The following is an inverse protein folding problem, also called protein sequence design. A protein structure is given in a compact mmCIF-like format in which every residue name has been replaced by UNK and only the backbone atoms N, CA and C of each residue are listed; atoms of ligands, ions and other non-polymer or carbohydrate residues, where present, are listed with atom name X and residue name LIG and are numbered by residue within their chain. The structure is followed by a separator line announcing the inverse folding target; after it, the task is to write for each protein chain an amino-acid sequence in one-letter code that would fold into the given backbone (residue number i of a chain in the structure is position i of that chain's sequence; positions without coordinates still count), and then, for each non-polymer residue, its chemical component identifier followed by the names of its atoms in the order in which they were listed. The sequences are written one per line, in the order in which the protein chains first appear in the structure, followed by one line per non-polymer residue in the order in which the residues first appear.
data_IF_198043319585
#
_entry.id   IF_198043319585
#
_cell.length_a   1.000
_cell.length_b   1.000
_cell.length_c   1.000
_cell.angle_alpha   90.00
_cell.angle_beta   90.00
_cell.angle_gamma   90.00
#
_symmetry.space_group_name_H-M   'P 1'
#
loop_
_entity.id
_entity.type
_entity.pdbx_description
1 polymer ?
#
# COMPACT_ATOMS: atom_id res chain seq x y z
N UNK A 1 5.32 11.41 14.03
CA UNK A 1 5.67 10.31 13.13
C UNK A 1 4.79 10.12 12.37
N UNK A 2 4.77 9.77 10.69
CA UNK A 2 4.12 9.21 9.95
C UNK A 2 4.38 7.17 9.94
N UNK A 3 3.26 7.05 10.16
CA UNK A 3 3.49 5.45 10.17
C UNK A 3 2.84 4.93 9.10
N UNK A 4 3.73 3.82 8.03
CA UNK A 4 3.25 3.62 7.09
C UNK A 4 3.14 1.94 7.54
N UNK A 5 2.30 1.38 7.05
CA UNK A 5 2.52 -0.12 7.29
C UNK A 5 2.41 -0.67 5.40
N UNK A 6 3.81 -1.39 5.42
CA UNK A 6 3.83 -1.93 3.97
C UNK A 6 3.85 -3.71 4.12
N UNK A 7 2.33 -3.66 2.65
CA UNK A 7 2.25 -4.98 2.83
C UNK A 7 2.31 -5.54 1.04
N UNK A 8 3.40 -6.43 1.50
CA UNK A 8 3.83 -6.99 0.34
C UNK A 8 4.12 -8.36 -0.06
N UNK A 9 3.94 -9.27 -0.94
CA UNK A 9 4.14 -9.88 -1.48
C UNK A 9 6.20 -10.52 -1.25
N UNK A 10 6.10 -9.81 -2.13
CA UNK A 10 8.19 -9.33 -2.01
C UNK A 10 8.36 -8.61 -0.90
N UNK A 11 9.22 -9.59 0.36
CA UNK A 11 9.65 -8.87 1.05
C UNK A 11 11.01 -8.17 0.98
N UNK A 12 12.11 -8.30 0.01
CA UNK A 12 12.88 -7.43 -0.42
C UNK A 12 12.69 -6.77 -1.15
N UNK A 13 11.70 -6.20 -1.90
CA UNK A 13 11.03 -4.97 -2.00
C UNK A 13 10.79 -4.21 -1.10
N UNK A 14 9.53 -4.84 -0.23
CA UNK A 14 9.22 -4.29 0.99
C UNK A 14 10.20 -3.55 1.74
N UNK A 15 11.15 -4.12 2.19
CA UNK A 15 12.69 -3.48 2.99
C UNK A 15 12.81 -2.38 2.09
N UNK A 16 13.24 -2.22 0.63
CA UNK A 16 13.84 -1.34 0.07
C UNK A 16 13.04 0.16 -0.39
N UNK A 17 11.29 -0.43 -0.21
CA UNK A 17 10.54 0.95 -0.11
C UNK A 17 10.57 1.13 1.31
N UNK A 18 10.39 0.43 2.36
CA UNK A 18 10.72 1.18 3.61
C UNK A 18 12.04 1.88 4.04
N UNK A 19 13.11 1.98 3.33
CA UNK A 19 14.55 2.57 3.45
C UNK A 19 14.23 3.64 2.10
N UNK A 20 13.82 3.29 1.39
CA UNK A 20 13.29 4.72 0.51
C UNK A 20 12.68 5.82 1.07
N UNK A 21 11.54 5.39 1.95
CA UNK A 21 10.79 6.10 2.73
C UNK A 21 11.61 6.94 3.97
N UNK A 22 12.53 6.14 4.75
CA UNK A 22 13.22 7.04 5.59
C UNK A 22 14.17 7.60 5.38
N UNK A 23 15.15 7.38 4.28
CA UNK A 23 15.69 8.17 3.54
C UNK A 23 15.19 9.96 2.97
N UNK A 24 13.68 9.07 2.13
CA UNK A 24 13.50 10.30 2.16
C UNK A 24 12.70 11.69 2.90
N UNK A 25 12.35 11.13 4.08
CA UNK A 25 12.07 11.75 5.14
C UNK A 25 11.90 11.19 6.69
N UNK A 26 13.18 11.88 7.30
CA UNK A 26 13.19 11.08 8.90
C UNK A 26 11.71 10.86 9.84
N UNK A 27 10.46 11.40 9.59
CA UNK A 27 8.95 11.60 9.90
C UNK A 27 8.71 10.12 9.67
N UNK A 28 8.86 9.43 8.39
CA UNK A 28 8.15 8.35 8.11
C UNK A 28 8.80 7.05 9.26
N UNK A 29 7.84 6.77 9.37
CA UNK A 29 7.80 5.22 10.55
C UNK A 29 7.41 3.88 9.57
N UNK A 30 8.04 3.64 8.92
CA UNK A 30 7.59 2.47 7.86
C UNK A 30 7.42 0.85 9.13
N UNK A 31 6.56 0.40 8.83
CA UNK A 31 6.49 -0.73 9.48
C UNK A 31 6.26 -1.85 8.67
N UNK A 32 7.05 -3.04 8.46
CA UNK A 32 6.42 -4.02 7.94
C UNK A 32 5.12 -5.09 7.91
N UNK A 33 4.08 -5.41 7.48
CA UNK A 33 3.04 -6.71 7.78
C UNK A 33 3.66 -7.89 7.33
N UNK A 34 3.88 -8.53 8.65
CA UNK A 34 3.98 -10.32 8.20
C UNK A 34 3.50 -10.97 7.25
N UNK A 35 2.09 -10.67 7.45
CA UNK A 35 1.61 -11.58 6.04
C UNK A 35 0.22 -10.48 6.22
N UNK A 36 -0.77 -10.96 4.70
CA UNK A 36 -1.96 -10.12 4.68
C UNK A 36 -3.30 -10.13 5.75
N UNK A 37 -2.92 -11.45 6.52
CA UNK A 37 -4.26 -11.62 7.37
C UNK A 37 -4.42 -10.96 8.94
N UNK A 38 -2.46 -10.13 8.64
CA UNK A 38 -2.40 -9.67 9.90
C UNK A 38 -2.16 -7.84 9.52
N UNK A 39 -2.64 -6.95 8.27
CA UNK A 39 -2.34 -6.10 8.24
C UNK A 39 -3.33 -5.56 9.03
N UNK A 40 -4.70 -5.65 8.61
CA UNK A 40 -5.34 -4.66 9.20
C UNK A 40 -5.65 -4.47 10.89
N UNK A 41 -4.90 -5.69 11.51
CA UNK A 41 -5.34 -5.53 13.41
C UNK A 41 -3.70 -4.69 13.09
N UNK A 42 -2.44 -4.52 12.71
CA UNK A 42 -1.27 -3.83 12.94
C UNK A 42 -1.78 -2.58 12.60
N UNK A 43 -2.07 -2.17 11.17
CA UNK A 43 -2.73 -0.82 10.79
C UNK A 43 -3.53 -0.18 12.29
N UNK A 44 -4.43 -0.76 12.63
CA UNK A 44 -5.28 -0.47 13.97
C UNK A 44 -4.34 -0.05 15.34
N UNK A 45 -3.66 -1.13 15.89
CA UNK A 45 -2.38 -1.36 16.75
C UNK A 45 -2.07 -0.47 16.31
N UNK A 46 -1.19 0.25 16.03
CA UNK A 46 -0.07 1.45 15.58
C UNK A 46 -1.06 2.96 15.18
N UNK A 47 -2.52 2.83 14.56
CA UNK A 47 -2.73 3.93 14.23
C UNK A 47 -2.39 4.17 12.51
N UNK A 48 -2.37 3.52 11.62
CA UNK A 48 -1.18 3.54 10.89
C UNK A 48 -2.05 4.92 10.10
N UNK A 49 -0.79 6.29 9.43
CA UNK A 49 -1.26 7.59 9.07
C UNK A 49 -1.36 6.58 7.22
N UNK A 50 -0.71 5.73 6.29
CA UNK A 50 -0.27 5.08 5.45
C UNK A 50 -0.52 3.98 5.24
N UNK A 51 -1.25 3.00 4.31
CA UNK A 51 -0.87 1.75 3.98
C UNK A 51 -0.85 1.28 2.79
N UNK A 52 0.89 0.57 2.68
CA UNK A 52 0.90 0.49 1.01
C UNK A 52 0.68 -0.92 1.02
N UNK A 53 0.10 -1.65 -0.10
CA UNK A 53 -0.25 -2.70 -0.73
C UNK A 53 0.04 -3.19 -1.98
N UNK A 54 0.49 -4.15 -1.84
CA UNK A 54 0.81 -4.97 -3.43
C UNK A 54 -0.40 -5.49 -3.82
N UNK A 55 -0.52 -5.53 -5.22
CA UNK A 55 -1.63 -6.24 -5.40
C UNK A 55 -0.82 -7.32 -6.74
N UNK A 56 -1.30 -8.73 -7.08
CA UNK A 56 -0.56 -9.65 -7.41
C UNK A 56 -1.94 -10.38 -8.12
N UNK A 57 -1.53 -11.17 -8.90
CA UNK A 57 -2.74 -11.96 -9.66
C UNK A 57 -3.11 -13.24 -8.47
N UNK A 58 -2.21 -13.21 -7.50
CA UNK A 58 -2.13 -14.67 -6.51
C UNK A 58 -3.20 -14.35 -5.08
N UNK A 59 -4.00 -15.13 -4.91
CA UNK A 59 -4.44 -15.11 -3.12
C UNK A 59 -3.25 -15.00 -1.83
N UNK A 60 -3.54 -14.27 -1.10
CA UNK A 60 -4.05 -13.31 -0.46
C UNK A 60 -3.68 -11.91 -0.87
N UNK A 61 -3.27 -11.85 -2.34
CA UNK A 61 -2.44 -10.55 -2.11
C UNK A 61 -3.66 -10.08 -3.88
N UNK A 62 -4.73 -10.92 -3.93
CA UNK A 62 -5.49 -10.52 -5.32
C UNK A 62 -6.32 -8.89 -4.65
N UNK A 63 -6.68 -8.04 -5.82
CA UNK A 63 -7.66 -6.90 -5.51
C UNK A 63 -8.80 -7.02 -4.74
N UNK A 64 -9.23 -8.03 -4.84
CA UNK A 64 -10.82 -8.45 -4.12
C UNK A 64 -9.97 -8.44 -2.79
N UNK A 65 -9.46 -8.93 -2.05
CA UNK A 65 -8.79 -9.28 -1.04
C UNK A 65 -8.27 -8.49 0.02
N UNK A 66 -7.33 -7.36 -0.87
CA UNK A 66 -7.05 -6.14 -0.88
C UNK A 66 -8.51 -5.14 -0.58
N UNK A 67 -8.98 -5.58 -1.40
CA UNK A 67 -10.53 -3.89 -1.12
C UNK A 67 -11.51 -4.82 0.33
N UNK A 68 -11.35 -6.00 0.84
CA UNK A 68 -11.50 -6.39 1.98
C UNK A 68 -11.26 -5.83 3.33
N UNK A 69 -10.26 -5.83 2.96
CA UNK A 69 -8.57 -5.11 4.22
C UNK A 69 -9.30 -3.51 4.11
N UNK A 70 -9.26 -2.48 2.73
CA UNK A 70 -9.77 -1.40 2.60
C UNK A 70 -11.05 -1.39 3.42
N UNK A 71 -11.98 -2.09 3.01
CA UNK A 71 -13.66 -1.48 3.74
C UNK A 71 -13.42 -1.86 5.16
N UNK A 72 -12.48 -2.64 5.52
CA UNK A 72 -12.72 -2.97 7.53
C UNK A 72 -11.89 -1.91 8.02
N UNK A 73 -10.86 -1.54 7.26
CA UNK A 73 -10.00 -0.24 7.84
C UNK A 73 -10.91 1.32 7.80
N UNK A 74 -11.63 1.18 6.49
CA UNK A 74 -12.53 2.43 7.03
C UNK A 74 -13.46 2.51 7.78
N UNK A 75 -13.65 1.61 8.18
CA UNK A 75 -15.32 1.59 9.23
C UNK A 75 -13.85 1.59 10.90
N UNK A 76 -12.63 1.70 10.96
CA UNK A 76 -11.86 1.91 11.96
C UNK A 76 -10.73 2.58 12.58
N UNK A 77 -10.42 3.47 11.04
CA UNK A 77 -9.25 4.40 10.70
C UNK A 77 -9.94 4.71 9.32
N UNK A 78 -10.78 5.23 9.51
CA UNK A 78 -11.16 5.88 8.29
C UNK A 78 -9.91 7.53 7.54
N UNK A 79 -9.15 8.01 8.57
CA UNK A 79 -8.19 9.13 7.92
C UNK A 79 -7.02 8.12 7.13
N UNK A 80 -6.77 6.71 7.60
CA UNK A 80 -5.75 6.10 6.96
C UNK A 80 -5.61 6.22 5.25
N UNK A 81 -4.68 6.73 4.68
CA UNK A 81 -4.91 6.76 3.17
C UNK A 81 -3.94 5.32 2.67
N UNK A 82 -4.41 4.66 1.54
CA UNK A 82 -4.25 3.65 1.15
C UNK A 82 -4.12 3.77 -0.09
N UNK A 83 -2.55 3.22 -0.56
CA UNK A 83 -1.87 2.85 -1.69
C UNK A 83 -1.62 1.57 -2.34
N UNK A 84 -1.86 1.22 -3.46
CA UNK A 84 -2.02 -0.01 -3.91
C UNK A 84 -0.27 0.05 -5.17
N UNK A 85 0.56 -1.04 -4.97
CA UNK A 85 1.68 -1.44 -5.71
C UNK A 85 1.43 -2.53 -6.70
N UNK A 86 1.35 -1.72 -7.58
CA UNK A 86 1.13 -3.29 -8.69
C UNK A 86 2.16 -3.26 -9.93
N UNK A 87 2.75 -4.87 -10.44
CA UNK A 87 3.61 -4.70 -11.66
C UNK A 87 2.89 -4.09 -12.35
N UNK A 88 3.42 -3.72 -13.53
CA UNK A 88 2.93 -3.41 -15.01
C UNK A 88 2.81 -4.77 -15.68
N UNK A 89 3.15 -5.59 -15.22
CA UNK A 89 2.92 -6.76 -16.16
C UNK A 89 1.69 -7.67 -15.59
N UNK A 90 1.28 -7.01 -15.28
CA UNK A 90 -0.48 -7.66 -14.24
C UNK A 90 -1.69 -7.62 -15.56
N UNK A 91 -0.80 -7.46 -16.63
CA UNK A 91 -2.15 -7.47 -17.38
C UNK A 91 -3.41 -6.34 -17.52
N UNK A 92 -3.74 -5.93 -18.66
CA UNK A 92 -4.55 -5.10 -18.88
C UNK A 92 -5.82 -4.67 -18.23
N UNK A 93 -6.63 -5.72 -18.17
CA UNK A 93 -7.55 -5.83 -16.82
C UNK A 93 -7.60 -5.48 -15.72
N UNK A 94 -6.63 -6.25 -15.06
CA UNK A 94 -6.40 -6.16 -13.63
C UNK A 94 -5.99 -4.95 -13.47
N UNK A 95 -4.85 -4.19 -14.27
CA UNK A 95 -4.62 -2.51 -14.56
C UNK A 95 -5.86 -1.10 -14.29
N UNK A 96 -6.60 -1.80 -15.29
CA UNK A 96 -7.73 -1.00 -15.21
C UNK A 96 -8.81 -0.90 -14.22
N UNK A 97 -8.64 -2.21 -13.91
CA UNK A 97 -9.62 -3.00 -12.26
C UNK A 97 -9.08 -1.77 -11.40
N UNK A 98 -7.98 -1.41 -10.98
CA UNK A 98 -6.48 -0.74 -10.01
C UNK A 98 -6.91 1.11 -10.46
N UNK A 99 -6.98 1.25 -11.52
CA UNK A 99 -7.42 2.51 -12.05
C UNK A 99 -8.57 2.79 -11.66
N UNK A 100 -9.60 1.94 -11.92
CA UNK A 100 -10.91 2.02 -11.52
C UNK A 100 -11.26 2.53 -10.34
N UNK A 101 -10.57 1.58 -9.30
CA UNK A 101 -10.75 1.65 -7.58
C UNK A 101 -9.79 3.16 -7.35
N UNK A 102 -8.84 3.65 -8.11
CA UNK A 102 -8.38 4.99 -7.95
C UNK A 102 -9.29 6.16 -8.07
N UNK A 103 -9.81 5.90 -9.25
CA UNK A 103 -11.21 6.66 -10.01
C UNK A 103 -12.33 7.10 -9.08
N UNK A 104 -13.06 5.55 -8.07
CA UNK A 104 -13.56 5.58 -7.46
C UNK A 104 -13.75 5.95 -6.30
N UNK A 105 -12.20 6.70 -5.83
CA UNK A 105 -12.26 7.02 -4.10
C UNK A 105 -12.23 5.74 -3.67
N UNK A 106 -11.86 4.42 -3.60
CA UNK A 106 -11.32 3.44 -3.00
C UNK A 106 -10.15 3.07 -2.44
N UNK A 107 -9.24 4.01 -3.24
CA UNK A 107 -7.78 3.97 -3.10
C UNK A 107 -7.34 5.26 -3.06
N UNK A 108 -6.22 5.96 -2.26
CA UNK A 108 -5.94 7.34 -2.52
C UNK A 108 -5.12 7.56 -3.81
N UNK A 109 -4.25 6.44 -3.99
CA UNK A 109 -3.46 6.40 -5.02
C UNK A 109 -2.96 5.11 -5.66
N UNK A 110 -2.27 4.88 -6.90
CA UNK A 110 -1.64 3.52 -7.14
C UNK A 110 -0.44 3.83 -7.50
N UNK A 111 0.29 2.63 -8.01
CA UNK A 111 1.83 2.83 -8.16
C UNK A 111 2.36 1.59 -8.94
N UNK A 112 3.33 2.31 -9.86
CA UNK A 112 3.87 1.14 -10.46
C UNK A 112 5.08 0.49 -9.66
N UNK A 113 5.74 -0.79 -9.24
CA UNK A 113 6.66 -1.17 -8.81
C UNK A 113 8.09 -0.50 -9.46
N UNK A 114 8.03 -0.82 -10.80
CA UNK A 114 9.07 -0.48 -11.74
C UNK A 114 9.54 0.93 -11.47
N UNK A 115 8.77 2.03 -10.95
CA UNK A 115 9.31 3.08 -10.61
C UNK A 115 10.35 3.48 -9.77
N UNK A 116 10.81 4.94 -10.00
CA UNK A 116 11.91 5.08 -8.41
C UNK A 116 11.73 5.05 -7.52
N UNK A 117 12.58 4.90 -6.76
CA UNK A 117 11.84 5.11 -4.80
C UNK A 117 11.93 6.49 -4.81
N UNK A 118 12.92 7.49 -5.14
CA UNK A 118 12.62 8.91 -5.18
C UNK A 118 10.85 8.97 -5.23
N UNK A 119 10.23 8.47 -6.74
CA UNK A 119 9.34 8.84 -7.37
C UNK A 119 8.72 8.44 -6.33
N UNK A 120 8.38 7.18 -6.03
CA UNK A 120 7.50 6.49 -4.93
C UNK A 120 7.67 7.40 -3.61
N UNK A 121 8.28 7.59 -2.75
CA UNK A 121 8.83 8.52 -1.81
C UNK A 121 7.91 9.59 -1.86
N UNK A 122 8.08 10.46 -2.91
CA UNK A 122 7.34 11.80 -3.29
C UNK A 122 6.32 11.81 -3.45
N UNK A 123 5.51 10.51 -4.00
CA UNK A 123 4.11 9.99 -4.26
C UNK A 123 3.34 10.18 -2.56
N UNK A 124 3.92 9.24 -1.93
CA UNK A 124 3.34 8.82 -0.06
C UNK A 124 3.68 10.18 0.41
N UNK A 125 4.72 11.10 0.29
CA UNK A 125 4.94 12.32 0.69
C UNK A 125 3.55 13.08 0.43
N UNK A 126 3.09 13.25 -0.97
CA UNK A 126 2.06 14.22 -1.03
C UNK A 126 0.40 13.82 -0.94
N UNK A 127 0.48 12.55 -0.22
CA UNK A 127 -1.02 12.14 0.19
C UNK A 127 -1.34 12.91 1.52
#
# INVERSE_FOLDING_TARGET
MRKVVIDMQNMLFADAVAEALRRFDSDFDPVMSESPDKTLALCNDILANILIMEVTAYAPWKLEERMKIRNELRKCNPDCKIVLVVDENIGKKLADRVRQAKKDGLVDNFIYGSISSSYLSAVIDAL
#
